data_IF_154842224215
#
_entry.id   IF_154842224215
#
_cell.length_a   1.000
_cell.length_b   1.000
_cell.length_c   1.000
_cell.angle_alpha   90.00
_cell.angle_beta   90.00
_cell.angle_gamma   90.00
#
_symmetry.space_group_name_H-M   'P 1'
#
loop_
_entity.id
_entity.type
_entity.pdbx_description
1 polymer ?
#
# COMPACT_ATOMS: atom_id res chain seq x y z
N UNK A 1 -12.01 -3.28 0.55
CA UNK A 1 -13.10 -3.58 -0.37
C UNK A 1 -12.14 -1.72 -0.57
N UNK A 2 -11.19 -1.77 -1.76
CA UNK A 2 -11.02 -0.69 -2.34
C UNK A 2 -12.15 0.35 -2.81
N UNK A 3 -12.33 1.45 -2.64
CA UNK A 3 -13.52 1.75 -2.97
C UNK A 3 -12.18 3.17 -3.24
N UNK A 4 -12.31 3.54 -4.71
CA UNK A 4 -11.83 4.85 -5.72
C UNK A 4 -12.89 5.86 -4.87
N UNK A 5 -11.63 6.92 -4.83
CA UNK A 5 -11.79 8.56 -4.35
C UNK A 5 -13.03 8.95 -5.00
N UNK A 6 -13.78 10.02 -4.51
CA UNK A 6 -15.37 9.83 -4.74
C UNK A 6 -14.87 10.50 -6.51
N UNK A 7 -14.04 11.51 -6.95
CA UNK A 7 -13.42 12.11 -7.43
C UNK A 7 -13.18 11.36 -8.93
N UNK A 8 -12.37 10.39 -8.63
CA UNK A 8 -12.02 9.54 -9.66
C UNK A 8 -12.73 8.47 -10.43
N UNK A 9 -13.91 8.44 -9.39
CA UNK A 9 -15.42 7.84 -10.11
C UNK A 9 -16.07 8.40 -11.27
N UNK A 10 -16.39 9.67 -10.68
CA UNK A 10 -16.80 10.55 -11.48
C UNK A 10 -15.90 10.63 -12.92
N UNK A 11 -14.61 11.07 -12.85
CA UNK A 11 -13.62 11.13 -14.22
C UNK A 11 -13.89 9.57 -14.72
N UNK A 12 -14.00 8.69 -14.05
CA UNK A 12 -14.06 7.20 -15.02
C UNK A 12 -15.07 7.37 -15.66
N UNK A 13 -16.12 7.41 -14.90
CA UNK A 13 -17.84 7.66 -15.74
C UNK A 13 -17.38 8.65 -16.78
N UNK A 14 -17.00 10.15 -16.86
CA UNK A 14 -17.31 10.52 -17.66
C UNK A 14 -16.91 10.25 -18.96
N UNK A 15 -15.60 9.44 -18.62
CA UNK A 15 -14.58 9.20 -19.81
C UNK A 15 -15.27 7.89 -20.25
N UNK A 16 -15.96 6.65 -19.78
CA UNK A 16 -16.90 5.72 -20.32
C UNK A 16 -17.90 6.55 -20.83
N UNK A 17 -18.74 7.53 -20.39
CA UNK A 17 -20.01 7.83 -21.13
C UNK A 17 -19.51 8.39 -22.67
N UNK A 18 -18.21 9.00 -22.43
CA UNK A 18 -18.24 9.34 -23.95
C UNK A 18 -16.94 8.51 -25.30
N UNK A 19 -16.85 7.15 -24.61
CA UNK A 19 -16.14 5.98 -25.20
C UNK A 19 -14.77 6.44 -25.61
N UNK A 20 -14.13 7.35 -24.67
CA UNK A 20 -12.51 7.58 -25.19
C UNK A 20 -11.57 7.18 -24.88
N UNK A 21 -11.85 6.13 -23.86
CA UNK A 21 -11.25 5.12 -23.55
C UNK A 21 -11.25 3.49 -23.33
N UNK A 22 -10.33 2.59 -23.36
CA UNK A 22 -11.20 0.98 -23.17
C UNK A 22 -10.91 1.06 -21.84
N UNK A 23 -11.68 0.26 -21.07
CA UNK A 23 -11.56 -0.60 -19.69
C UNK A 23 -10.26 -0.88 -19.01
N UNK A 24 -9.48 -1.34 -19.86
CA UNK A 24 -8.38 -1.48 -19.20
C UNK A 24 -7.27 -0.79 -19.12
N UNK A 25 -7.66 0.23 -19.96
CA UNK A 25 -6.82 2.02 -20.07
C UNK A 25 -7.61 2.96 -18.93
N UNK A 26 -8.63 2.67 -18.56
CA UNK A 26 -9.41 3.21 -17.62
C UNK A 26 -8.89 2.82 -16.26
N UNK A 27 -8.89 1.12 -15.95
CA UNK A 27 -8.44 0.92 -14.71
C UNK A 27 -7.12 1.52 -14.64
N UNK A 28 -6.16 1.47 -15.50
CA UNK A 28 -4.54 1.91 -15.25
C UNK A 28 -4.26 3.32 -15.00
N UNK A 29 -5.22 4.24 -15.54
CA UNK A 29 -5.37 5.64 -14.89
C UNK A 29 -6.06 6.04 -13.76
N UNK A 30 -7.31 4.99 -13.27
CA UNK A 30 -7.16 5.58 -11.80
C UNK A 30 -6.47 4.91 -10.69
N UNK A 31 -5.65 3.56 -11.33
CA UNK A 31 -4.51 2.89 -10.23
C UNK A 31 -3.90 3.98 -10.28
N UNK A 32 -3.54 5.29 -11.57
CA UNK A 32 -2.32 5.25 -11.67
C UNK A 32 -2.02 6.74 -10.31
N UNK A 33 -3.63 7.36 -10.65
CA UNK A 33 -3.56 8.43 -10.09
C UNK A 33 -3.87 8.14 -8.36
N UNK A 34 -4.39 6.93 -8.51
CA UNK A 34 -4.54 6.59 -6.35
C UNK A 34 -3.03 6.50 -6.08
N UNK A 35 -2.03 5.58 -7.16
CA UNK A 35 -0.60 5.52 -6.63
C UNK A 35 -0.14 6.60 -6.15
N UNK A 36 -0.28 7.98 -7.27
CA UNK A 36 0.60 9.18 -7.24
C UNK A 36 0.06 9.45 -6.00
N UNK A 37 -1.12 9.96 -5.61
CA UNK A 37 -1.89 10.47 -4.14
C UNK A 37 -1.47 10.16 -3.08
N UNK A 38 -1.70 8.55 -2.69
CA UNK A 38 -0.63 7.58 -1.70
C UNK A 38 0.36 8.19 -1.90
N UNK A 39 1.53 8.08 -2.66
CA UNK A 39 3.18 8.02 -2.55
C UNK A 39 3.15 9.72 -2.18
N UNK A 40 2.25 10.34 -2.59
CA UNK A 40 2.23 12.37 -1.82
C UNK A 40 1.95 12.00 -0.12
N UNK A 41 0.25 11.39 0.10
CA UNK A 41 0.56 11.03 1.67
C UNK A 41 1.17 10.64 2.50
N UNK A 42 1.89 9.68 1.70
CA UNK A 42 3.11 9.15 2.65
C UNK A 42 4.08 10.01 2.66
N UNK A 43 4.66 10.47 1.84
CA UNK A 43 5.66 11.15 1.55
C UNK A 43 5.62 12.65 2.31
N UNK A 44 4.23 12.90 2.68
CA UNK A 44 3.91 13.95 3.64
C UNK A 44 3.78 13.27 5.12
N UNK A 45 3.46 12.04 5.65
CA UNK A 45 3.66 11.63 7.04
C UNK A 45 5.30 11.06 6.89
N UNK A 46 6.13 10.50 6.67
CA UNK A 46 7.26 11.09 6.71
C UNK A 46 7.73 12.04 6.85
N UNK A 47 7.29 13.01 6.20
CA UNK A 47 8.02 14.25 6.56
C UNK A 47 7.89 14.69 7.95
N UNK A 48 6.57 14.63 8.09
CA UNK A 48 5.80 14.87 9.80
C UNK A 48 6.35 13.96 10.75
N UNK A 49 6.55 12.63 9.89
CA UNK A 49 6.96 11.96 11.38
C UNK A 49 8.73 11.95 12.18
N UNK A 50 9.27 12.12 10.62
CA UNK A 50 10.33 12.45 10.74
C UNK A 50 10.89 13.81 11.86
N UNK A 51 10.37 14.68 12.08
CA UNK A 51 10.24 16.00 12.41
C UNK A 51 9.84 15.71 13.33
N UNK A 52 9.08 15.02 14.17
CA UNK A 52 8.08 14.94 15.14
C UNK A 52 9.37 14.18 15.97
N UNK A 53 10.01 12.87 15.78
CA UNK A 53 11.16 12.24 16.05
C UNK A 53 12.19 12.76 16.27
N UNK A 54 12.34 13.96 15.59
CA UNK A 54 13.90 14.64 15.51
C UNK A 54 14.57 13.84 14.48
N UNK A 55 14.62 13.26 13.32
CA UNK A 55 15.27 12.42 12.91
C UNK A 55 15.81 12.43 11.19
N UNK A 56 16.21 11.87 10.61
CA UNK A 56 16.34 12.19 9.05
C UNK A 56 15.01 11.36 8.37
N UNK A 57 14.32 11.37 7.30
CA UNK A 57 13.41 10.41 6.59
C UNK A 57 13.97 9.26 6.40
N UNK A 58 15.04 9.02 6.10
CA UNK A 58 16.34 7.77 5.85
C UNK A 58 16.01 7.05 7.08
N UNK A 59 16.46 7.80 8.22
CA UNK A 59 16.65 6.79 9.36
C UNK A 59 15.12 6.46 9.72
N UNK A 60 14.25 7.19 9.59
CA UNK A 60 12.45 6.67 9.80
C UNK A 60 12.19 5.45 8.74
N UNK A 61 12.66 5.21 7.73
CA UNK A 61 12.35 4.53 6.72
C UNK A 61 13.21 2.92 6.95
N UNK A 62 14.81 3.31 7.67
CA UNK A 62 15.28 2.23 8.08
C UNK A 62 14.82 1.66 9.54
N UNK A 63 14.04 2.19 10.31
CA UNK A 63 13.73 1.58 10.85
C UNK A 63 12.13 1.14 10.99
N UNK A 64 11.52 1.66 9.61
CA UNK A 64 10.43 0.93 9.59
C UNK A 64 10.42 -0.66 8.37
N UNK A 65 11.83 -0.64 7.65
CA UNK A 65 12.32 -1.58 6.94
C UNK A 65 12.59 -2.64 7.86
N UNK A 66 13.29 -2.24 8.88
CA UNK A 66 13.39 -3.39 9.96
C UNK A 66 12.64 -4.02 11.17
N UNK A 67 11.68 -3.13 11.40
CA UNK A 67 10.04 -3.48 11.99
C UNK A 67 9.36 -4.41 10.63
N UNK A 68 9.28 -4.09 9.69
CA UNK A 68 8.47 -4.93 8.55
C UNK A 68 8.98 -6.10 8.41
N UNK A 69 10.45 -6.24 8.05
CA UNK A 69 11.47 -7.80 8.34
C UNK A 69 11.03 -8.27 9.95
N UNK A 70 11.13 -8.02 10.94
CA UNK A 70 11.16 -8.54 12.15
C UNK A 70 9.48 -9.06 11.89
N UNK A 71 8.57 -8.78 11.30
CA UNK A 71 7.57 -8.69 11.75
C UNK A 71 6.88 -10.14 11.07
N UNK A 72 7.55 -10.04 9.27
CA UNK A 72 7.56 -11.42 8.28
C UNK A 72 8.42 -12.29 9.29
N UNK A 73 9.31 -12.70 9.66
CA UNK A 73 10.01 -13.57 10.80
C UNK A 73 9.26 -14.30 11.86
N UNK A 74 8.48 -13.50 12.18
CA UNK A 74 7.64 -13.49 13.49
C UNK A 74 6.49 -14.24 12.79
N UNK A 75 5.80 -13.99 11.63
CA UNK A 75 4.31 -14.65 11.70
C UNK A 75 4.67 -16.02 10.52
N UNK A 76 6.29 -16.35 10.50
CA UNK A 76 6.40 -17.24 9.75
C UNK A 76 6.82 -18.67 10.92
N UNK A 77 7.08 -17.90 12.05
CA UNK A 77 7.31 -18.81 12.91
C UNK A 77 6.75 -19.60 13.77
N UNK A 78 4.98 -19.62 13.42
CA UNK A 78 4.12 -20.31 14.29
C UNK A 78 3.37 -21.18 13.29
N UNK A 79 3.11 -21.21 12.11
CA UNK A 79 3.32 -22.08 10.98
C UNK A 79 3.45 -23.37 10.91
N UNK A 80 5.06 -23.59 11.68
CA UNK A 80 5.54 -25.02 11.67
C UNK A 80 5.51 -25.85 12.94
N UNK A 81 4.41 -25.64 13.72
CA UNK A 81 4.28 -26.65 14.84
C UNK A 81 3.36 -27.43 14.85
N UNK A 82 3.04 -28.14 13.74
CA UNK A 82 2.24 -29.75 13.37
C UNK A 82 2.88 -30.54 13.09
N UNK A 83 4.24 -31.06 13.11
CA UNK A 83 4.82 -31.80 12.89
C UNK A 83 4.13 -33.22 13.90
N UNK A 84 3.40 -34.28 13.15
CA UNK A 84 3.11 -35.76 12.95
C UNK A 84 3.33 -36.31 14.39
N UNK A 85 2.39 -36.70 15.94
CA UNK A 85 2.84 -37.37 16.79
C UNK A 85 1.41 -38.35 16.35
N UNK A 86 1.51 -39.23 15.45
CA UNK A 86 0.42 -40.53 15.54
C UNK A 86 1.36 -41.88 15.33
N UNK A 87 2.28 -42.18 16.02
CA UNK A 87 2.79 -43.94 16.13
C UNK A 87 1.78 -44.39 16.94
N UNK A 88 0.39 -45.38 16.31
CA UNK A 88 -0.20 -46.28 16.45
C UNK A 88 -0.17 -47.44 15.75
#
# INVERSE_FOLDING_TARGET
>A
MLSLPSFDNQRLIFHAARQTLRKAEMARVAVREWLNEHDCELEEWKRKTASELGISISRLEQKLLASAQHQVITSQGDDDAHSEDNSV
#
